data_IF_425987232741
#
_entry.id   IF_425987232741
#
_cell.length_a   1.000
_cell.length_b   1.000
_cell.length_c   1.000
_cell.angle_alpha   90.00
_cell.angle_beta   90.00
_cell.angle_gamma   90.00
#
_symmetry.space_group_name_H-M   'P 1'
#
loop_
_entity.id
_entity.type
_entity.pdbx_description
1 polymer ?
#
# COMPACT_ATOMS: atom_id res chain seq x y z
N UNK A 1 -1.44 -19.34 26.33
CA UNK A 1 -2.18 -19.24 25.58
C UNK A 1 -2.40 -18.30 24.64
N UNK A 2 -2.05 -18.16 23.29
CA UNK A 2 -1.97 -17.00 22.23
C UNK A 2 -2.98 -16.62 21.73
N UNK A 3 -3.55 -15.50 22.12
CA UNK A 3 -5.11 -15.22 21.49
C UNK A 3 -4.97 -14.92 19.94
N UNK A 4 -5.69 -15.84 18.97
CA UNK A 4 -6.09 -15.79 17.58
C UNK A 4 -5.26 -14.72 16.77
N UNK A 5 -5.13 -15.48 15.52
CA UNK A 5 -4.56 -15.06 14.14
C UNK A 5 -5.26 -13.66 13.67
N UNK A 6 -4.89 -12.67 14.34
CA UNK A 6 -5.11 -11.44 13.56
C UNK A 6 -4.22 -11.33 12.26
N UNK A 7 -4.53 -11.36 11.00
CA UNK A 7 -4.11 -11.00 9.66
C UNK A 7 -3.21 -9.41 10.15
N UNK A 8 -2.01 -9.57 10.24
CA UNK A 8 -1.34 -8.21 10.39
C UNK A 8 -1.84 -7.26 8.87
N UNK A 9 -2.66 -6.57 8.82
CA UNK A 9 -3.39 -6.05 7.32
C UNK A 9 -3.36 -4.69 7.84
N UNK A 10 -2.23 -3.82 7.31
CA UNK A 10 -1.90 -2.14 7.04
C UNK A 10 -1.95 -1.86 5.81
N UNK A 11 -2.13 -0.24 5.89
CA UNK A 11 -2.72 0.57 4.70
C UNK A 11 -1.51 1.56 4.37
N UNK A 12 -1.45 1.53 3.16
CA UNK A 12 -0.40 2.65 2.46
C UNK A 12 -0.74 3.48 1.49
N UNK A 13 -0.97 4.65 2.05
CA UNK A 13 -2.00 5.77 1.04
C UNK A 13 -1.20 6.52 0.43
N UNK A 14 -1.09 6.85 -0.96
CA UNK A 14 -0.39 7.37 -1.84
C UNK A 14 -1.62 8.61 -2.17
N UNK A 15 -1.37 10.08 -1.53
CA UNK A 15 -1.61 10.87 -1.78
C UNK A 15 -1.52 12.03 -2.99
N UNK A 16 -2.43 13.22 -3.44
CA UNK A 16 -1.81 13.84 -4.88
C UNK A 16 -1.97 13.74 -5.88
N UNK A 17 -1.47 14.91 -6.68
CA UNK A 17 -2.24 14.69 -8.15
C UNK A 17 -1.07 13.35 -8.76
N UNK A 18 0.19 12.96 -8.60
CA UNK A 18 0.87 11.88 -8.78
C UNK A 18 0.40 10.30 -8.18
N UNK A 19 -0.24 10.47 -7.39
CA UNK A 19 -0.46 8.90 -6.46
C UNK A 19 -0.81 7.90 -7.03
N UNK A 20 -1.43 7.69 -8.28
CA UNK A 20 -1.52 6.89 -9.06
C UNK A 20 -0.28 6.56 -10.04
N UNK A 21 0.52 7.15 -10.12
CA UNK A 21 1.70 7.34 -10.81
C UNK A 21 2.92 6.32 -9.39
N UNK A 22 2.71 7.22 -8.86
CA UNK A 22 4.29 7.00 -7.24
C UNK A 22 3.50 5.47 -6.91
N UNK A 23 2.06 4.88 -6.86
CA UNK A 23 2.01 3.39 -6.77
C UNK A 23 2.17 2.58 -7.63
N UNK A 24 1.93 2.81 -9.22
CA UNK A 24 2.44 2.35 -10.01
C UNK A 24 3.92 2.42 -10.15
N UNK A 25 4.70 3.29 -9.92
CA UNK A 25 6.22 2.98 -9.69
C UNK A 25 6.70 2.07 -8.68
N UNK A 26 6.17 2.39 -7.25
CA UNK A 26 6.44 1.61 -6.62
C UNK A 26 6.14 0.03 -7.02
N UNK A 27 5.37 -0.23 -7.21
CA UNK A 27 4.75 -1.94 -7.52
C UNK A 27 5.73 -1.96 -8.88
N UNK A 28 5.95 -1.57 -9.68
CA UNK A 28 6.82 -2.08 -10.91
C UNK A 28 8.67 -2.14 -9.98
N UNK A 29 9.22 -1.55 -9.16
CA UNK A 29 10.16 -1.28 -8.64
C UNK A 29 10.12 -2.35 -7.26
N UNK A 30 9.41 -2.62 -6.68
CA UNK A 30 9.13 -3.95 -5.65
C UNK A 30 9.32 -2.79 -4.61
N UNK A 31 8.21 -1.51 -4.40
CA UNK A 31 8.64 -0.97 -3.21
C UNK A 31 7.40 -0.20 -2.74
N UNK A 32 7.49 -0.07 -1.16
CA UNK A 32 6.02 0.94 -0.78
C UNK A 32 6.83 2.13 -0.03
N UNK A 33 6.26 3.29 -0.14
CA UNK A 33 6.63 4.25 0.69
C UNK A 33 5.39 4.82 1.18
N UNK A 34 5.59 5.30 2.68
CA UNK A 34 4.66 6.10 3.46
C UNK A 34 5.29 6.71 5.24
N UNK A 35 4.91 7.96 5.21
CA UNK A 35 5.13 8.36 6.83
C UNK A 35 4.63 7.72 7.90
N UNK A 36 3.20 7.54 7.72
CA UNK A 36 2.60 6.31 8.76
C UNK A 36 2.91 5.03 9.42
N UNK A 37 3.01 3.72 8.49
CA UNK A 37 3.77 2.56 9.11
C UNK A 37 5.15 2.80 9.59
N UNK A 38 5.43 2.27 10.51
CA UNK A 38 6.36 1.52 10.80
C UNK A 38 6.12 0.02 11.25
N UNK A 39 7.24 -0.94 10.19
CA UNK A 39 7.29 -1.76 10.42
C UNK A 39 8.13 -2.10 10.94
N UNK A 40 8.75 -3.67 12.30
CA UNK A 40 9.82 -3.74 12.52
C UNK A 40 10.08 -5.73 12.18
N UNK A 41 11.28 -5.68 12.15
CA UNK A 41 11.74 -6.75 11.80
C UNK A 41 11.03 -8.27 11.63
N UNK A 42 9.86 -8.20 13.02
CA UNK A 42 9.27 -9.69 13.10
C UNK A 42 7.90 -9.77 12.81
N UNK A 43 7.85 -7.98 11.92
CA UNK A 43 6.09 -8.66 11.38
C UNK A 43 6.71 -8.57 9.69
N UNK A 44 8.03 -8.72 8.74
CA UNK A 44 8.86 -9.06 7.78
C UNK A 44 7.98 -10.36 7.22
N UNK A 45 6.92 -10.71 6.18
CA UNK A 45 6.23 -11.52 5.81
C UNK A 45 4.94 -12.35 6.65
N UNK A 46 4.67 -11.41 7.92
CA UNK A 46 3.57 -11.54 8.67
C UNK A 46 2.97 -10.02 8.05
N UNK A 47 3.27 -8.88 7.70
CA UNK A 47 2.28 -7.66 7.16
C UNK A 47 2.12 -7.97 5.85
N UNK A 48 0.49 -7.78 5.94
CA UNK A 48 0.01 -7.45 4.33
C UNK A 48 -0.03 -6.24 3.99
N UNK A 49 0.02 -5.39 3.54
CA UNK A 49 0.29 -4.09 2.93
C UNK A 49 -1.42 -4.00 1.83
N UNK A 50 -2.65 -3.25 2.01
CA UNK A 50 -2.99 -2.44 1.03
C UNK A 50 -2.15 -1.14 0.25
N UNK A 51 -1.94 -1.19 -0.47
CA UNK A 51 -1.62 0.03 -0.99
C UNK A 51 -3.02 0.63 -1.96
N UNK A 52 -2.97 1.87 -1.75
CA UNK A 52 -3.98 2.51 -2.07
C UNK A 52 -4.15 4.25 -2.38
N UNK A 53 -4.90 4.68 -2.96
CA UNK A 53 -4.87 6.16 -3.77
C UNK A 53 -6.13 6.23 -3.76
N UNK A 54 -6.22 7.52 -4.23
CA UNK A 54 -7.71 8.24 -4.70
C UNK A 54 -7.61 9.52 -5.19
N UNK A 55 -8.04 9.19 -7.03
CA UNK A 55 -8.39 9.67 -7.75
C UNK A 55 -9.52 10.21 -8.25
N UNK A 56 -9.94 11.12 -8.23
CA UNK A 56 -11.50 12.21 -7.79
C UNK A 56 -11.67 11.15 -6.70
N UNK A 57 -12.91 10.55 -7.70
CA UNK A 57 -13.99 9.76 -6.70
C UNK A 57 -13.45 8.17 -7.22
N UNK A 58 -12.66 7.81 -7.33
CA UNK A 58 -12.13 6.59 -7.32
C UNK A 58 -11.02 6.05 -7.00
N UNK A 59 -11.01 5.10 -6.10
CA UNK A 59 -9.80 4.41 -5.47
C UNK A 59 -9.61 3.42 -5.99
N UNK A 60 -8.11 3.34 -6.14
CA UNK A 60 -7.49 2.27 -6.90
C UNK A 60 -6.70 1.61 -5.58
N UNK A 61 -6.47 0.88 -5.34
CA UNK A 61 -5.66 -0.12 -4.73
C UNK A 61 -4.79 -1.85 -4.95
N UNK A 62 -3.96 -1.90 -4.66
CA UNK A 62 -3.48 -3.35 -4.86
C UNK A 62 -2.59 -3.96 -3.40
N UNK A 63 -2.66 -5.62 -3.29
CA UNK A 63 -2.09 -6.00 -2.02
C UNK A 63 -0.69 -6.14 -2.16
N UNK A 64 -0.17 -6.53 -1.43
CA UNK A 64 1.53 -6.56 -1.39
C UNK A 64 1.88 -7.53 0.55
N UNK A 65 3.04 -8.32 0.08
CA UNK A 65 3.63 -8.55 1.76
C UNK A 65 4.38 -7.94 1.55
N UNK A 66 5.17 -7.04 3.21
CA UNK A 66 6.00 -6.47 3.38
C UNK A 66 7.37 -7.40 3.41
N UNK A 67 8.38 -7.40 2.70
CA UNK A 67 9.52 -8.28 2.81
C UNK A 67 10.89 -8.09 3.36
N UNK A 68 10.93 -6.87 3.65
CA UNK A 68 12.23 -6.23 4.83
C UNK A 68 12.19 -4.70 4.03
N UNK A 69 12.93 -4.02 4.98
CA UNK A 69 13.68 -2.53 4.00
C UNK A 69 14.19 -2.94 2.88
N UNK A 70 13.70 -1.65 2.10
CA UNK A 70 13.95 -1.54 0.56
C UNK A 70 15.67 -1.04 0.71
N UNK A 71 16.45 -1.30 -0.30
CA UNK A 71 17.84 -1.79 0.04
C UNK A 71 18.45 -0.36 -1.32
N UNK A 72 17.49 0.13 -2.39
CA UNK A 72 18.10 0.85 -3.02
C UNK A 72 17.70 2.52 -2.63
N UNK A 73 18.13 3.36 -3.15
CA UNK A 73 17.65 4.61 -2.84
C UNK A 73 15.90 5.04 -3.42
N UNK A 74 15.21 5.51 -2.26
CA UNK A 74 13.96 5.89 -3.01
C UNK A 74 14.08 7.27 -4.10
N UNK A 75 14.64 7.97 -4.43
CA UNK A 75 14.49 8.80 -5.50
C UNK A 75 14.99 7.72 -6.86
N UNK A 76 15.59 6.91 -7.03
CA UNK A 76 15.37 5.92 -8.53
C UNK A 76 14.44 5.01 -8.53
N UNK A 77 12.91 5.51 -7.76
CA UNK A 77 11.92 4.93 -7.72
C UNK A 77 11.19 6.10 -8.50
N UNK A 78 10.98 7.16 -7.51
CA UNK A 78 9.79 7.86 -7.46
C UNK A 78 10.71 9.51 -8.26
N UNK A 79 11.77 9.67 -8.26
CA UNK A 79 12.30 10.74 -9.25
C UNK A 79 11.71 10.65 -11.06
N UNK A 80 11.23 9.68 -11.42
CA UNK A 80 10.78 9.25 -12.56
C UNK A 80 9.43 9.46 -12.46
N UNK A 81 8.45 9.60 -11.37
CA UNK A 81 7.07 10.61 -11.44
C UNK A 81 6.95 12.05 -11.45
N UNK A 82 5.90 12.62 -12.13
CA UNK A 82 5.75 13.93 -12.44
C UNK A 82 5.94 14.81 -10.69
N UNK A 83 6.29 14.03 -9.72
CA UNK A 83 6.15 14.61 -8.70
C UNK A 83 7.76 15.22 -8.34
N UNK A 84 8.09 15.96 -7.47
CA UNK A 84 8.86 16.82 -7.21
C UNK A 84 9.90 15.21 -6.26
N UNK A 85 9.86 14.37 -6.21
CA UNK A 85 10.79 13.41 -6.25
C UNK A 85 9.81 12.34 -5.07
N UNK A 86 10.49 11.89 -3.87
CA UNK A 86 9.36 10.54 -3.68
C UNK A 86 8.89 11.15 -2.56
N UNK A 87 7.68 10.29 -2.67
CA UNK A 87 6.70 10.93 -1.20
C UNK A 87 7.72 10.65 0.16
N UNK A 88 6.95 11.22 0.90
CA UNK A 88 7.92 11.32 2.41
C UNK A 88 7.52 9.86 2.80
N UNK A 89 8.53 9.56 3.99
CA UNK A 89 8.68 8.50 4.84
C UNK A 89 9.52 7.59 5.16
N UNK A 90 9.46 6.32 5.03
CA UNK A 90 10.16 5.11 5.18
C UNK A 90 10.01 3.89 3.77
N UNK A 91 10.62 3.31 3.45
CA UNK A 91 10.74 2.75 2.21
C UNK A 91 10.87 1.56 2.88
N UNK A 92 9.86 0.28 2.10
CA UNK A 92 10.09 -0.61 2.35
C UNK A 92 9.98 -1.43 0.84
N UNK A 93 10.38 -2.93 1.12
CA UNK A 93 10.49 -3.64 0.12
C UNK A 93 9.17 -4.62 0.15
N UNK A 94 8.64 -4.81 -0.87
CA UNK A 94 6.95 -5.80 -1.56
C UNK A 94 7.69 -6.66 -2.14
N UNK A 95 6.07 -7.89 -2.29
CA UNK A 95 6.08 -8.79 -3.18
C UNK A 95 4.56 -8.43 -3.41
N UNK A 96 4.34 -8.16 -4.34
CA UNK A 96 2.92 -7.96 -5.00
C UNK A 96 2.45 -8.95 -4.90
N UNK A 97 0.98 -9.07 -4.73
CA UNK A 97 -0.02 -10.20 -4.33
C UNK A 97 -0.72 -10.59 -5.36
N UNK A 98 -1.30 -9.09 -5.42
CA UNK A 98 -2.87 -8.40 -6.87
C UNK A 98 -2.06 -7.62 -7.30
N UNK A 99 -2.72 -7.09 -8.58
CA UNK A 99 -2.97 -5.94 -9.48
C UNK A 99 -3.11 -5.00 -8.62
N UNK A 100 -3.15 -4.00 -9.40
CA UNK A 100 -3.83 -2.36 -9.44
C UNK A 100 -5.25 -2.54 -9.62
N UNK A 101 -6.19 -2.57 -8.59
CA UNK A 101 -7.45 -2.80 -9.29
C UNK A 101 -8.19 -1.46 -8.72
N UNK A 102 -9.43 -0.78 -9.58
CA UNK A 102 -10.01 0.15 -8.58
C UNK A 102 -11.12 -0.33 -7.96
N UNK A 103 -11.45 -0.38 -6.53
CA UNK A 103 -11.77 -0.36 -5.51
C UNK A 103 -13.35 -0.34 -5.69
N UNK A 104 -14.46 -0.50 -5.45
CA UNK A 104 -15.59 -0.32 -4.75
C UNK A 104 -15.77 0.44 -3.42
N UNK A 105 -16.59 1.90 -3.63
CA UNK A 105 -16.70 2.65 -2.44
C UNK A 105 -17.54 2.07 -1.01
N UNK A 106 -18.10 1.25 -1.40
CA UNK A 106 -19.02 0.30 -0.24
C UNK A 106 -18.23 -0.25 -0.07
N UNK A 107 -17.32 -0.82 -0.36
CA UNK A 107 -16.23 -1.72 0.09
C UNK A 107 -15.40 -0.93 0.96
N UNK A 108 -14.50 -0.18 0.45
CA UNK A 108 -13.83 0.58 0.95
C UNK A 108 -13.98 1.39 2.32
N UNK A 109 -15.56 2.04 2.05
CA UNK A 109 -15.63 3.29 3.00
C UNK A 109 -14.72 4.64 3.14
N UNK A 110 -14.99 5.72 3.88
CA UNK A 110 -14.24 6.42 3.37
C UNK A 110 -12.73 6.35 3.98
N UNK A 111 -12.48 7.31 2.80
CA UNK A 111 -10.54 7.25 3.33
C UNK A 111 -10.37 8.20 4.14
N UNK A 112 -9.20 7.87 4.92
CA UNK A 112 -8.22 9.02 5.88
C UNK A 112 -7.15 9.15 5.62
N UNK A 113 -6.37 9.91 5.88
CA UNK A 113 -4.97 9.84 5.80
C UNK A 113 -4.01 9.04 6.35
N UNK A 114 -4.56 7.63 5.86
CA UNK A 114 -4.21 6.52 6.36
C UNK A 114 -4.47 5.87 5.67
N UNK A 115 -5.60 5.94 4.56
CA UNK A 115 -6.08 5.34 3.58
C UNK A 115 -7.14 4.53 4.43
N UNK A 116 -7.49 3.23 3.87
CA UNK A 116 -8.23 2.62 4.06
C UNK A 116 -8.56 2.40 5.71
N UNK A 117 -9.52 2.49 6.41
CA UNK A 117 -9.87 1.97 8.23
C UNK A 117 -9.99 0.37 8.20
N UNK A 118 -9.24 0.22 9.55
CA UNK A 118 -9.01 -0.98 9.57
C UNK A 118 -10.73 -2.06 9.65
N UNK A 119 -11.46 -2.20 10.03
CA UNK A 119 -12.64 -2.57 9.45
C UNK A 119 -12.94 -2.59 8.29
N UNK A 120 -12.69 -2.20 7.64
CA UNK A 120 -12.93 -2.24 5.87
C UNK A 120 -11.65 -2.91 5.15
N UNK A 121 -10.13 -3.09 5.45
CA UNK A 121 -8.82 -3.87 5.13
C UNK A 121 -9.62 -5.28 5.02
N UNK A 122 -10.17 -6.05 5.83
CA UNK A 122 -10.01 -7.53 5.37
C UNK A 122 -11.03 -7.70 4.57
N UNK A 123 -12.14 -7.17 4.02
CA UNK A 123 -13.04 -6.88 2.98
C UNK A 123 -12.14 -6.35 1.71
N UNK A 124 -11.74 -5.20 1.74
CA UNK A 124 -10.80 -5.20 0.62
C UNK A 124 -9.65 -5.97 0.38
N UNK A 125 -9.07 -6.40 1.08
CA UNK A 125 -7.78 -7.45 0.61
C UNK A 125 -8.56 -8.97 0.13
N UNK A 126 -9.66 -9.18 0.75
CA UNK A 126 -10.21 -10.38 -0.16
C UNK A 126 -11.05 -10.26 -1.60
N UNK A 127 -11.08 -8.96 -1.67
CA UNK A 127 -11.97 -8.28 -3.12
C UNK A 127 -10.53 -8.41 -4.14
N UNK A 128 -9.54 -7.73 -3.54
CA UNK A 128 -8.09 -7.56 -4.15
C UNK A 128 -7.24 -9.09 -4.89
N UNK A 129 -7.51 -9.99 -3.82
CA UNK A 129 -7.31 -11.11 -4.28
C UNK A 129 -8.00 -12.26 -4.95
N UNK A 130 -9.50 -11.52 -5.09
CA UNK A 130 -10.32 -12.18 -6.13
C UNK A 130 -10.29 -11.93 -7.24
N UNK A 131 -9.96 -10.78 -7.46
CA UNK A 131 -9.72 -9.96 -8.81
C UNK A 131 -8.33 -10.38 -9.44
N UNK A 132 -7.61 -10.61 -8.88
CA UNK A 132 -5.76 -11.11 -9.04
C UNK A 132 -5.72 -12.06 -10.42
#
# INVERSE_FOLDING_TARGET
MKISSQINIRSWCYVGTTALEDMILGMDECAVRDTHNVVSSDEFYECIAIIVCQMGDNIFAHAAQISGHYKGEASDVWDCSRGSGPPPGHTYEIKAISRIHRVPDELAGPMNDHGIADHYRVAVLHYLLDMG
#
